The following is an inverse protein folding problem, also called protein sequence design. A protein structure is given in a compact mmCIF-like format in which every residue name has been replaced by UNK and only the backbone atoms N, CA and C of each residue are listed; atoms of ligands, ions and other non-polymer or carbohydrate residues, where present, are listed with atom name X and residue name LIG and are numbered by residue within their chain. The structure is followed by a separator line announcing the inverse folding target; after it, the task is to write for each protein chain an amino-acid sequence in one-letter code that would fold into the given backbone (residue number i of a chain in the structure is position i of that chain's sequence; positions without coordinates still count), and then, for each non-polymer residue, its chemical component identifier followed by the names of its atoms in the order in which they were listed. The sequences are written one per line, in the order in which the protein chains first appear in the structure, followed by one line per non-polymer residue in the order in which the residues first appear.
data_IF_974800005312
#
_entry.id   IF_974800005312
#
_cell.length_a   1.000
_cell.length_b   1.000
_cell.length_c   1.000
_cell.angle_alpha   90.00
_cell.angle_beta   90.00
_cell.angle_gamma   90.00
#
_symmetry.space_group_name_H-M   'P 1'
#
loop_
_entity.id
_entity.type
_entity.pdbx_description
1 polymer ?
#
# COMPACT_ATOMS: atom_id res chain seq x y z
N UNK A 1 -17.04 14.83 11.73
CA UNK A 1 -15.95 15.77 10.40
C UNK A 1 -15.10 15.91 11.64
N UNK A 2 -13.93 14.56 11.11
CA UNK A 2 -12.71 14.33 12.02
C UNK A 2 -11.88 15.37 11.18
N UNK A 3 -11.23 16.04 11.82
CA UNK A 3 -9.63 16.50 11.05
C UNK A 3 -8.77 15.62 11.30
N UNK A 4 -8.71 15.49 10.26
CA UNK A 4 -7.22 14.43 9.32
C UNK A 4 -6.09 15.45 9.84
N UNK A 5 -4.84 15.30 10.36
CA UNK A 5 -3.67 16.12 10.32
C UNK A 5 -3.25 16.04 8.84
N UNK A 6 -2.99 17.02 8.24
CA UNK A 6 -2.56 16.61 7.27
C UNK A 6 -1.39 16.80 7.24
N UNK A 7 -0.70 15.82 6.79
CA UNK A 7 0.63 15.74 6.60
C UNK A 7 0.53 16.43 5.70
N UNK A 8 1.71 17.95 5.62
CA UNK A 8 1.68 19.00 4.66
C UNK A 8 2.47 18.07 3.23
N UNK A 9 1.93 17.54 3.06
CA UNK A 9 2.64 16.82 1.58
C UNK A 9 2.08 18.53 0.70
N UNK A 10 3.33 18.53 -0.04
CA UNK A 10 3.15 19.42 -1.09
C UNK A 10 2.30 19.28 -1.58
N UNK A 11 1.38 20.55 -2.77
CA UNK A 11 0.35 20.43 -3.41
C UNK A 11 0.05 19.83 -4.35
N UNK A 12 1.32 19.52 -5.19
CA UNK A 12 1.62 18.58 -6.63
C UNK A 12 2.06 17.12 -5.62
N UNK A 13 2.31 16.99 -4.88
CA UNK A 13 2.82 15.49 -4.42
C UNK A 13 1.27 14.59 -3.72
N UNK A 14 0.38 15.14 -3.35
CA UNK A 14 -0.83 14.95 -2.48
C UNK A 14 -2.01 13.94 -3.53
N UNK A 15 -2.13 14.60 -4.63
CA UNK A 15 -2.66 13.32 -5.73
C UNK A 15 -1.76 12.15 -5.61
N UNK A 16 -0.64 12.16 -5.91
CA UNK A 16 0.14 10.75 -5.78
C UNK A 16 0.31 10.22 -4.56
N UNK A 17 0.05 10.33 -3.02
CA UNK A 17 0.11 10.19 -1.77
C UNK A 17 -1.65 9.50 -1.43
N UNK A 18 -2.33 10.31 -1.99
CA UNK A 18 -3.52 9.44 -1.82
C UNK A 18 -3.76 8.39 -2.45
N UNK A 19 -3.43 8.44 -4.04
CA UNK A 19 -3.14 7.35 -4.71
C UNK A 19 -3.13 6.51 -4.10
N UNK A 20 -1.55 6.58 -3.63
CA UNK A 20 -0.84 5.29 -2.77
C UNK A 20 -1.70 4.92 -1.71
N UNK A 21 -1.90 5.72 -0.78
CA UNK A 21 -3.31 5.40 0.57
C UNK A 21 -4.03 4.54 -0.06
N UNK A 22 -4.59 4.65 -1.13
CA UNK A 22 -5.98 4.25 -1.82
C UNK A 22 -5.38 2.46 -2.47
N UNK A 23 -4.20 2.61 -3.02
CA UNK A 23 -3.95 1.30 -3.51
C UNK A 23 -2.71 0.60 -2.30
N UNK A 24 -2.34 1.05 -1.21
CA UNK A 24 -2.09 0.05 0.18
C UNK A 24 -3.19 0.10 0.81
N UNK A 25 -4.23 0.37 0.49
CA UNK A 25 -5.86 -0.03 1.08
C UNK A 25 -6.00 -0.87 0.76
N UNK A 26 -5.92 -0.88 -0.73
CA UNK A 26 -5.95 -2.55 -1.81
C UNK A 26 -5.87 -3.62 -1.08
N UNK A 27 -4.05 -3.02 -1.11
CA UNK A 27 -3.27 -4.95 -0.93
C UNK A 27 -3.84 -5.04 0.43
N UNK A 28 -3.84 -4.19 1.01
CA UNK A 28 -4.20 -5.10 2.68
C UNK A 28 -5.36 -5.19 2.56
N UNK A 29 -6.46 -4.82 2.02
CA UNK A 29 -7.75 -5.39 1.75
C UNK A 29 -8.28 -6.66 1.01
N UNK A 30 -7.25 -7.08 -0.15
CA UNK A 30 -8.02 -7.49 -1.02
C UNK A 30 -7.95 -9.33 -0.85
N UNK A 31 -9.30 -9.17 -0.23
CA UNK A 31 -9.37 -10.62 0.02
C UNK A 31 -9.81 -11.60 -1.29
N UNK A 32 -10.33 -11.11 -2.54
CA UNK A 32 -10.57 -12.19 -3.35
C UNK A 32 -10.71 -11.40 -4.90
N UNK A 33 -10.14 -12.70 -5.84
CA UNK A 33 -10.39 -12.26 -7.04
C UNK A 33 -11.57 -13.63 -7.88
N UNK A 34 -12.15 -13.60 -8.54
CA UNK A 34 -12.73 -14.46 -9.34
C UNK A 34 -13.02 -13.53 -10.50
N UNK A 35 -12.57 -12.67 -10.81
CA UNK A 35 -13.11 -11.93 -12.16
C UNK A 35 -12.03 -10.16 -12.38
N UNK A 36 -12.41 -9.59 -11.14
CA UNK A 36 -12.42 -8.39 -10.68
C UNK A 36 -11.53 -8.10 -9.21
N UNK A 37 -10.57 -7.53 -9.15
CA UNK A 37 -9.95 -7.10 -7.80
C UNK A 37 -10.90 -6.04 -7.10
N UNK A 38 -11.11 -5.87 -5.67
CA UNK A 38 -12.41 -4.99 -5.14
C UNK A 38 -11.53 -4.00 -4.29
N UNK A 39 -12.00 -3.15 -3.75
CA UNK A 39 -11.93 -2.13 -2.78
C UNK A 39 -12.40 -2.74 -1.94
N UNK A 40 -12.12 -1.72 -0.81
CA UNK A 40 -12.64 -1.81 1.02
C UNK A 40 -14.23 -1.84 0.93
N UNK A 41 -14.88 -1.08 -0.63
CA UNK A 41 -16.41 -0.97 -0.73
C UNK A 41 -17.17 -2.63 -1.35
N UNK A 42 -16.15 -2.97 -2.07
CA UNK A 42 -16.11 -3.99 -2.42
C UNK A 42 -16.60 -3.49 -4.35
N UNK A 43 -16.25 -2.74 -4.81
CA UNK A 43 -16.11 -2.18 -5.91
C UNK A 43 -14.98 -2.53 -7.11
N UNK A 44 -14.81 -2.71 -7.98
CA UNK A 44 -14.24 -3.29 -8.80
C UNK A 44 -13.20 -2.19 -9.35
N UNK A 45 -11.85 -2.50 -8.95
CA UNK A 45 -11.11 -1.54 -9.48
C UNK A 45 -9.56 -1.59 -10.03
N UNK A 46 -9.42 -3.31 -10.10
CA UNK A 46 -8.63 -3.71 -11.19
C UNK A 46 -8.74 -4.78 -11.61
N UNK A 47 -8.55 -4.95 -13.03
CA UNK A 47 -8.66 -5.82 -14.14
C UNK A 47 -8.08 -7.50 -13.76
N UNK A 48 -6.91 -7.21 -12.83
CA UNK A 48 -6.00 -8.07 -12.62
C UNK A 48 -4.62 -7.37 -10.99
N UNK A 49 -4.36 -8.90 -11.15
CA UNK A 49 -3.18 -8.25 -9.60
C UNK A 49 -2.12 -7.57 -10.32
N UNK A 50 -1.40 -8.36 -11.66
CA UNK A 50 -0.21 -7.20 -11.58
C UNK A 50 -1.06 -5.60 -11.82
N UNK A 51 -1.66 -5.52 -12.36
CA UNK A 51 -2.43 -4.03 -12.35
C UNK A 51 -2.43 -3.27 -11.11
N UNK A 52 -3.13 -4.00 -10.08
CA UNK A 52 -2.78 -3.46 -8.97
C UNK A 52 -1.20 -3.56 -8.17
N UNK A 53 -0.59 -4.38 -8.49
CA UNK A 53 0.76 -3.97 -8.41
C UNK A 53 1.36 -2.93 -8.60
N UNK A 54 1.38 -3.01 -9.66
CA UNK A 54 2.18 -2.13 -11.02
C UNK A 54 1.87 -0.77 -10.38
N UNK A 55 0.08 -0.42 -9.87
CA UNK A 55 -0.21 0.98 -9.55
C UNK A 55 0.70 1.12 -8.18
N UNK A 56 0.22 0.25 -7.30
CA UNK A 56 0.94 0.24 -5.72
C UNK A 56 2.85 0.34 -6.10
N UNK A 57 3.55 -0.14 -6.57
CA UNK A 57 5.04 -0.09 -6.77
C UNK A 57 4.84 1.65 -7.61
N UNK A 58 4.43 1.71 -8.59
CA UNK A 58 4.95 3.24 -8.98
C UNK A 58 4.54 4.28 -8.23
N UNK A 59 3.20 4.46 -7.56
CA UNK A 59 2.99 4.95 -6.61
C UNK A 59 4.05 5.22 -5.19
N UNK A 60 4.45 4.01 -4.77
CA UNK A 60 5.26 3.53 -3.82
C UNK A 60 6.51 4.41 -4.20
N UNK A 61 7.48 4.42 -5.24
CA UNK A 61 8.57 4.96 -5.81
C UNK A 61 8.48 6.27 -5.20
N UNK A 62 7.98 7.15 -5.94
CA UNK A 62 7.31 8.41 -5.60
C UNK A 62 7.10 8.48 -4.00
N UNK A 63 6.27 7.99 -3.52
CA UNK A 63 6.02 8.20 -1.93
C UNK A 63 7.61 7.79 -1.02
N UNK A 64 8.20 6.92 -1.67
CA UNK A 64 9.33 6.98 -0.50
C UNK A 64 10.78 7.97 -0.62
N UNK A 65 10.47 8.94 -1.89
CA UNK A 65 11.31 9.75 -2.17
C UNK A 65 11.08 11.58 -1.01
N UNK A 66 9.63 10.95 -0.70
CA UNK A 66 8.87 12.55 -0.11
C UNK A 66 9.58 12.42 1.47
N UNK A 67 9.70 13.43 1.64
CA UNK A 67 10.85 14.18 3.05
C UNK A 67 9.61 13.92 4.04
N UNK A 68 8.34 13.66 3.67
CA UNK A 68 7.07 13.65 5.01
C UNK A 68 7.39 12.53 6.10
N UNK A 69 7.82 11.23 5.60
CA UNK A 69 8.25 10.35 6.16
C UNK A 69 9.44 10.00 6.85
N UNK A 70 9.33 9.91 8.52
CA UNK A 70 10.43 9.44 8.96
C UNK A 70 10.99 8.10 9.19
N UNK A 71 11.88 7.97 9.34
CA UNK A 71 13.31 6.99 9.27
C UNK A 71 12.20 5.48 9.29
N UNK A 72 11.86 5.23 10.19
CA UNK A 72 10.96 3.86 11.05
C UNK A 72 9.70 3.43 9.52
N UNK A 73 8.93 4.75 9.33
CA UNK A 73 7.92 4.73 8.37
C UNK A 73 8.51 4.14 6.43
N UNK A 74 9.50 5.23 6.60
CA UNK A 74 10.35 4.75 5.07
C UNK A 74 11.16 3.39 5.15
N UNK A 75 11.57 2.94 6.04
CA UNK A 75 11.40 1.47 6.36
C UNK A 75 10.97 0.35 6.26
N UNK A 76 9.78 0.56 7.03
CA UNK A 76 8.51 0.13 6.84
C UNK A 76 7.77 -0.19 5.16
N UNK A 77 7.82 1.01 4.77
CA UNK A 77 7.26 1.66 3.16
C UNK A 77 8.63 0.99 2.47
N UNK A 78 9.14 0.49 2.52
CA UNK A 78 10.96 0.09 1.46
C UNK A 78 10.70 -1.44 1.92
N UNK A 79 10.84 -2.01 2.70
CA UNK A 79 10.20 -3.62 3.29
C UNK A 79 8.91 -3.73 2.31
N UNK A 80 8.13 -3.21 2.35
CA UNK A 80 6.57 -3.46 1.69
C UNK A 80 6.75 -3.38 0.37
N UNK A 81 7.27 -2.55 -0.45
CA UNK A 81 7.82 -2.25 -1.35
C UNK A 81 8.33 -3.75 -1.97
N UNK A 82 9.96 -3.66 -1.25
CA UNK A 82 10.64 -5.24 -1.84
C UNK A 82 9.60 -6.08 -1.64
N UNK A 83 9.10 -6.54 -0.67
CA UNK A 83 7.95 -8.00 -0.96
C UNK A 83 7.39 -7.85 -1.74
N UNK A 84 6.70 -7.37 -2.21
CA UNK A 84 5.34 -6.83 -3.46
C UNK A 84 6.15 -6.98 -4.45
N UNK A 85 7.29 -6.46 -4.48
CA UNK A 85 8.43 -6.05 -6.11
C UNK A 85 8.86 -8.06 -6.23
N UNK A 86 9.59 -8.54 -5.39
CA UNK A 86 9.99 -9.60 -5.18
C UNK A 86 8.48 -10.42 -5.17
N UNK A 87 7.55 -10.94 -4.86
CA UNK A 87 6.62 -11.48 -4.78
C UNK A 87 5.60 -11.47 -6.66
N UNK A 88 5.91 -10.36 -6.96
CA UNK A 88 5.24 -10.06 -8.23
C UNK A 88 6.23 -10.84 -9.41
N UNK A 89 7.91 -10.77 -9.23
CA UNK A 89 8.57 -11.39 -10.16
C UNK A 89 8.71 -12.90 -9.64
N UNK A 90 8.48 -13.19 -8.73
CA UNK A 90 8.02 -14.99 -8.30
C UNK A 90 7.01 -15.32 -9.13
N UNK A 91 5.87 -14.78 -9.22
CA UNK A 91 4.66 -14.90 -10.32
C UNK A 91 4.93 -15.13 -11.29
N UNK A 92 5.99 -13.97 -12.44
CA UNK A 92 6.39 -13.72 -13.21
C UNK A 92 6.90 -15.41 -13.86
N UNK A 93 7.96 -15.94 -13.13
CA UNK A 93 8.39 -17.39 -13.15
C UNK A 93 7.47 -18.27 -13.15
N UNK A 94 5.89 -18.58 -12.03
CA UNK A 94 5.36 -19.37 -12.13
C UNK A 94 4.09 -19.21 -12.48
N UNK A 95 3.65 -18.17 -12.68
CA UNK A 95 2.28 -18.26 -13.55
C UNK A 95 1.11 -18.50 -12.80
N UNK A 96 0.64 -17.81 -11.45
CA UNK A 96 -0.11 -18.24 -11.40
C UNK A 96 -1.49 -17.50 -11.14
N UNK A 97 -2.38 -18.14 -11.47
CA UNK A 97 -3.98 -17.23 -11.21
C UNK A 97 -3.90 -16.09 -10.32
N UNK A 98 -5.16 -15.28 -10.42
CA UNK A 98 -5.61 -14.56 -9.19
C UNK A 98 -5.88 -15.53 -8.25
N UNK A 99 -6.63 -16.25 -7.90
CA UNK A 99 -7.44 -17.22 -7.64
C UNK A 99 -6.68 -18.37 -6.65
N UNK A 100 -5.20 -18.77 -7.44
CA UNK A 100 -4.26 -19.43 -6.75
C UNK A 100 -3.46 -18.35 -5.73
N UNK A 101 -3.33 -16.82 -6.61
CA UNK A 101 -2.53 -15.57 -5.10
C UNK A 101 -3.02 -15.46 -4.38
N UNK A 102 -4.42 -15.25 -4.10
CA UNK A 102 -5.10 -14.96 -2.68
C UNK A 102 -5.36 -16.19 -1.73
N UNK A 103 -4.91 -17.65 -2.78
CA UNK A 103 -4.54 -18.71 -1.53
C UNK A 103 -3.00 -18.81 -1.07
N UNK A 104 -2.15 -17.87 -1.89
CA UNK A 104 -0.82 -17.88 -1.56
C UNK A 104 -0.31 -17.37 0.30
N UNK A 105 -0.15 -18.40 0.67
CA UNK A 105 0.33 -17.82 2.63
C UNK A 105 1.37 -16.71 2.47
N UNK A 106 2.14 -16.68 1.07
CA UNK A 106 2.95 -15.43 1.05
C UNK A 106 2.14 -14.30 1.02
N UNK A 107 1.13 -14.27 -0.22
CA UNK A 107 0.18 -13.43 -0.43
C UNK A 107 -0.18 -12.97 0.58
N UNK A 108 -0.99 -13.55 1.47
CA UNK A 108 -1.12 -13.31 2.87
C UNK A 108 -0.36 -12.53 3.77
N UNK A 109 1.00 -13.35 3.64
CA UNK A 109 1.97 -12.54 4.51
C UNK A 109 1.77 -11.24 4.56
N UNK A 110 1.83 -10.73 2.99
CA UNK A 110 2.76 -9.12 2.35
C UNK A 110 1.18 -8.32 2.67
N UNK A 111 0.20 -8.73 2.65
CA UNK A 111 -1.16 -8.25 2.77
C UNK A 111 -1.39 -8.23 4.43
N UNK A 112 -1.02 -8.74 5.27
CA UNK A 112 -0.82 -8.46 6.70
C UNK A 112 0.32 -7.40 7.00
N UNK A 113 1.25 -7.59 6.35
CA UNK A 113 1.86 -6.39 6.39
C UNK A 113 1.38 -5.31 5.84
N UNK A 114 1.29 -4.54 5.02
CA UNK A 114 0.61 -3.68 4.04
C UNK A 114 -0.57 -3.24 5.10
N UNK A 115 -1.39 -4.10 5.75
CA UNK A 115 -1.82 -3.71 6.84
C UNK A 115 -1.64 -2.79 7.79
N UNK A 116 -0.69 -3.30 8.51
CA UNK A 116 0.11 -2.72 9.55
C UNK A 116 0.37 -1.32 9.21
N UNK A 117 1.22 -1.14 8.21
CA UNK A 117 1.75 0.19 7.07
C UNK A 117 0.46 1.15 7.21
N UNK A 118 -0.50 0.59 6.44
CA UNK A 118 -1.79 1.67 6.45
C UNK A 118 -2.32 1.62 7.85
N UNK A 119 -2.34 1.00 8.54
CA UNK A 119 -2.56 1.58 9.64
C UNK A 119 -2.01 2.16 10.70
N UNK A 120 -0.51 2.42 9.90
CA UNK A 120 0.63 3.32 10.74
C UNK A 120 0.23 4.81 10.23
N UNK A 121 0.27 4.62 8.66
CA UNK A 121 -0.29 6.06 7.98
C UNK A 121 -0.66 6.77 8.43
N UNK A 122 -2.25 6.02 8.69
CA UNK A 122 -3.43 6.32 8.72
C UNK A 122 -3.52 6.83 10.27
N UNK A 123 -2.92 5.94 11.36
CA UNK A 123 -2.82 6.78 12.80
C UNK A 123 -3.05 8.12 12.27
N UNK A 124 -3.85 8.63 12.92
CA UNK A 124 -3.94 10.15 13.50
C UNK A 124 -2.69 10.16 14.27
N UNK A 125 -1.85 11.02 13.54
CA UNK A 125 -0.46 11.20 14.76
C UNK A 125 -0.35 10.86 15.91
N UNK A 126 0.30 9.70 16.20
CA UNK A 126 0.74 8.88 17.15
C UNK A 126 1.97 10.52 17.88
N UNK A 127 1.66 10.89 18.78
CA UNK A 127 2.29 11.13 19.81
C UNK A 127 3.52 11.12 19.89
N UNK A 128 4.58 11.67 18.87
CA UNK A 128 6.00 11.71 19.28
C UNK A 128 6.43 12.62 19.06
N UNK A 129 7.06 13.85 19.11
CA UNK A 129 7.38 14.90 17.93
C UNK A 129 7.57 16.09 18.20
N UNK A 130 6.08 17.03 18.80
CA UNK A 130 6.51 18.54 18.85
C UNK A 130 7.56 18.37 20.26
N UNK A 131 8.08 18.31 20.94
CA UNK A 131 8.84 19.06 21.70
C UNK A 131 8.95 20.37 21.42
N UNK A 132 8.47 21.38 21.70
CA UNK A 132 8.12 22.97 22.39
C UNK A 132 9.20 23.12 22.56
N UNK A 133 10.95 23.65 22.11
CA UNK A 133 11.61 24.44 22.89
C UNK A 133 11.73 25.64 22.11
#
# INVERSE_FOLDING_TARGET
MGYCIMIEVPEEDKSYYFAFLESLEDIANSEFPGKLWKDSEGRECYASFSEMVMDYLDFCEVVLTCPIFNPSQKEDLQNLYDMVDNYDRYLGERKKTDEEICKDPKWHEIREYAKRVYDELTKKGSRDGIKNR
#
